data_IF_209638830876
#
_entry.id   IF_209638830876
#
_cell.length_a   1.000
_cell.length_b   1.000
_cell.length_c   1.000
_cell.angle_alpha   90.00
_cell.angle_beta   90.00
_cell.angle_gamma   90.00
#
_symmetry.space_group_name_H-M   'P 1'
#
loop_
_entity.id
_entity.type
_entity.pdbx_description
1 polymer ?
#
# COMPACT_ATOMS: atom_id res chain seq x y z
N UNK A 1 -77.76 42.02 -40.44
CA UNK A 1 -76.15 43.10 -40.35
C UNK A 1 -75.34 42.22 -39.27
N UNK A 2 -76.12 41.01 -38.25
CA UNK A 2 -75.55 40.55 -37.25
C UNK A 2 -74.11 40.01 -37.29
N UNK A 3 -74.27 39.20 -38.70
CA UNK A 3 -73.22 38.28 -38.96
C UNK A 3 -71.86 38.87 -39.24
N UNK A 4 -71.59 39.86 -39.78
CA UNK A 4 -70.48 40.86 -40.13
C UNK A 4 -69.93 41.27 -38.70
N UNK A 5 -70.25 41.74 -37.96
CA UNK A 5 -70.30 42.22 -36.69
C UNK A 5 -69.48 40.75 -35.99
N UNK A 6 -70.11 39.56 -35.76
CA UNK A 6 -69.69 38.25 -35.19
C UNK A 6 -68.39 38.06 -35.72
N UNK A 7 -68.38 37.90 -37.23
CA UNK A 7 -66.79 37.26 -37.80
C UNK A 7 -65.92 38.84 -37.84
N UNK A 8 -65.84 39.85 -37.10
CA UNK A 8 -64.85 40.88 -37.16
C UNK A 8 -64.56 40.77 -35.55
N UNK A 9 -65.40 40.17 -34.79
CA UNK A 9 -65.19 40.14 -33.51
C UNK A 9 -63.94 38.38 -33.52
N UNK A 10 -64.51 37.26 -33.81
CA UNK A 10 -63.64 36.12 -34.27
C UNK A 10 -61.89 36.79 -34.71
N UNK A 11 -62.05 37.35 -35.42
CA UNK A 11 -60.72 38.01 -36.18
C UNK A 11 -59.59 38.80 -35.22
N UNK A 12 -60.45 39.54 -34.36
CA UNK A 12 -59.86 40.43 -33.45
C UNK A 12 -59.56 39.20 -32.35
N UNK A 13 -59.91 38.47 -31.68
CA UNK A 13 -59.79 37.15 -30.62
C UNK A 13 -59.12 36.21 -31.44
N UNK A 14 -58.73 35.77 -32.75
CA UNK A 14 -57.64 35.51 -33.02
C UNK A 14 -56.02 35.94 -33.41
N UNK A 15 -56.51 37.46 -33.29
CA UNK A 15 -54.97 38.28 -33.40
C UNK A 15 -54.87 38.92 -31.90
N UNK A 16 -55.26 38.79 -30.94
CA UNK A 16 -55.21 38.75 -29.11
C UNK A 16 -54.41 37.36 -28.99
N UNK A 17 -55.29 36.23 -29.32
CA UNK A 17 -54.19 34.81 -29.32
C UNK A 17 -53.17 34.59 -29.66
N UNK A 18 -52.76 35.26 -31.47
CA UNK A 18 -51.76 34.57 -31.65
C UNK A 18 -50.61 36.16 -31.44
N UNK A 19 -50.95 36.70 -30.66
CA UNK A 19 -49.96 37.71 -30.16
C UNK A 19 -49.50 37.46 -28.92
N UNK A 20 -50.84 36.66 -28.03
CA UNK A 20 -50.09 36.16 -26.84
C UNK A 20 -49.33 34.69 -27.33
N UNK A 21 -49.63 34.30 -28.17
CA UNK A 21 -48.85 32.66 -28.73
C UNK A 21 -47.29 33.36 -28.77
N UNK A 22 -47.76 34.39 -29.64
CA UNK A 22 -45.95 34.70 -30.05
C UNK A 22 -44.99 35.04 -29.15
N UNK A 23 -45.71 35.72 -28.19
CA UNK A 23 -45.49 36.32 -26.51
C UNK A 23 -44.53 35.54 -25.69
N UNK A 24 -45.32 34.53 -25.81
CA UNK A 24 -45.22 33.44 -24.88
C UNK A 24 -43.88 32.53 -25.64
N UNK A 25 -44.01 31.87 -26.63
CA UNK A 25 -43.13 31.45 -27.95
C UNK A 25 -41.08 32.00 -27.50
N UNK A 26 -41.85 33.06 -27.28
CA UNK A 26 -40.82 33.95 -27.60
C UNK A 26 -39.85 33.84 -26.14
N UNK A 27 -40.95 34.30 -24.93
CA UNK A 27 -40.65 33.82 -23.43
C UNK A 27 -40.00 32.26 -23.47
N UNK A 28 -40.16 31.33 -24.12
CA UNK A 28 -39.68 30.11 -23.91
C UNK A 28 -38.60 30.04 -24.12
N UNK A 29 -38.53 30.29 -25.65
CA UNK A 29 -37.37 30.45 -26.66
C UNK A 29 -36.01 30.83 -25.40
N UNK A 30 -36.29 32.34 -24.86
CA UNK A 30 -35.56 32.67 -24.34
C UNK A 30 -34.87 31.87 -23.17
N UNK A 31 -35.48 31.17 -22.52
CA UNK A 31 -35.86 30.21 -21.39
C UNK A 31 -34.71 29.06 -21.85
N UNK A 32 -35.40 28.67 -22.65
CA UNK A 32 -34.24 27.50 -23.84
C UNK A 32 -32.75 28.18 -23.47
N UNK A 33 -32.67 29.38 -24.69
CA UNK A 33 -31.10 29.92 -24.47
C UNK A 33 -30.64 29.96 -23.23
N UNK A 34 -31.31 30.20 -22.28
CA UNK A 34 -30.51 30.62 -21.00
C UNK A 34 -30.08 29.25 -20.59
N UNK A 35 -31.12 27.99 -20.19
CA UNK A 35 -30.37 27.31 -19.77
C UNK A 35 -29.40 26.50 -20.67
N UNK A 36 -29.49 26.53 -22.15
CA UNK A 36 -28.37 25.79 -23.08
C UNK A 36 -26.80 26.59 -22.54
N UNK A 37 -27.56 27.98 -22.37
CA UNK A 37 -26.05 28.59 -22.08
C UNK A 37 -25.53 28.47 -21.03
N UNK A 38 -26.46 27.98 -19.85
CA UNK A 38 -26.04 27.32 -18.44
C UNK A 38 -25.21 25.93 -18.40
N UNK A 39 -25.79 25.33 -19.42
CA UNK A 39 -25.41 23.64 -20.16
C UNK A 39 -23.76 23.82 -20.60
N UNK A 40 -23.58 24.73 -21.61
CA UNK A 40 -22.28 25.35 -22.58
C UNK A 40 -21.23 25.39 -21.04
N UNK A 41 -22.02 26.32 -20.30
CA UNK A 41 -20.78 26.81 -19.08
C UNK A 41 -20.08 25.61 -18.48
N UNK A 42 -21.40 24.22 -17.92
CA UNK A 42 -20.55 23.53 -17.10
C UNK A 42 -19.87 22.75 -17.99
N UNK A 43 -20.39 22.23 -19.45
CA UNK A 43 -19.61 21.44 -20.35
C UNK A 43 -17.99 22.18 -20.36
N UNK A 44 -17.93 23.34 -20.32
CA UNK A 44 -16.79 23.90 -20.18
C UNK A 44 -15.66 23.25 -19.28
N UNK A 45 -16.20 23.52 -17.77
CA UNK A 45 -16.06 23.84 -16.86
C UNK A 45 -15.47 22.01 -16.33
N UNK A 46 -16.73 21.56 -16.82
CA UNK A 46 -16.20 19.98 -17.04
C UNK A 46 -15.12 19.89 -17.55
N UNK A 47 -15.23 19.90 -19.04
CA UNK A 47 -13.90 19.34 -19.61
C UNK A 47 -12.44 20.35 -18.91
N UNK A 48 -12.61 21.27 -18.31
CA UNK A 48 -11.24 22.00 -17.63
C UNK A 48 -10.98 21.27 -16.52
N UNK A 49 -12.05 20.49 -15.74
CA UNK A 49 -11.34 19.96 -14.91
C UNK A 49 -11.01 18.48 -15.32
N UNK A 50 -11.70 17.97 -16.12
CA UNK A 50 -11.09 16.86 -16.82
C UNK A 50 -9.51 16.90 -17.65
N UNK A 51 -9.03 17.96 -17.71
CA UNK A 51 -7.93 18.60 -18.12
C UNK A 51 -7.35 18.95 -17.29
N UNK A 52 -7.26 19.56 -16.00
CA UNK A 52 -6.33 19.67 -14.83
C UNK A 52 -6.33 17.80 -14.00
N UNK A 53 -7.26 17.22 -13.83
CA UNK A 53 -7.22 16.00 -13.01
C UNK A 53 -6.29 15.18 -14.10
N UNK A 54 -6.12 15.24 -16.04
CA UNK A 54 -5.02 14.61 -16.64
C UNK A 54 -3.80 15.41 -16.52
N UNK A 55 -3.36 16.34 -16.40
CA UNK A 55 -2.43 17.53 -16.23
C UNK A 55 -2.21 16.73 -14.30
N UNK A 56 -2.86 16.69 -13.75
CA UNK A 56 -2.65 16.28 -12.00
C UNK A 56 -2.15 15.37 -12.00
N UNK A 57 -3.17 14.32 -12.47
CA UNK A 57 -2.36 12.93 -12.18
C UNK A 57 -1.25 12.74 -13.34
N UNK A 58 -1.30 13.28 -14.33
CA UNK A 58 -0.01 12.84 -15.37
C UNK A 58 1.16 13.66 -14.78
N UNK A 59 1.12 14.83 -13.71
CA UNK A 59 2.18 15.32 -13.20
C UNK A 59 2.38 14.49 -11.61
N UNK A 60 1.56 14.23 -11.56
CA UNK A 60 2.11 13.48 -9.98
C UNK A 60 2.19 12.02 -10.32
N UNK A 61 1.89 11.51 -11.68
CA UNK A 61 2.67 10.10 -11.95
C UNK A 61 3.99 10.64 -12.64
N UNK A 62 4.44 11.72 -13.67
CA UNK A 62 5.55 11.80 -13.72
C UNK A 62 6.50 12.39 -12.64
N UNK A 63 5.75 13.25 -11.53
CA UNK A 63 7.28 13.30 -10.13
C UNK A 63 7.03 12.16 -9.66
N UNK A 64 6.16 10.90 -9.54
CA UNK A 64 6.58 9.87 -8.59
C UNK A 64 7.13 9.39 -9.51
N UNK A 65 7.19 9.23 -11.09
CA UNK A 65 8.32 8.37 -11.89
C UNK A 65 9.79 9.34 -11.96
N UNK A 66 10.04 10.35 -11.97
CA UNK A 66 10.65 11.46 -11.60
C UNK A 66 11.46 11.18 -9.85
N UNK A 67 10.21 10.83 -9.48
CA UNK A 67 11.14 10.25 -7.94
C UNK A 67 11.46 8.69 -8.16
N UNK A 68 10.60 8.30 -8.90
CA UNK A 68 11.27 6.52 -9.11
C UNK A 68 12.60 6.66 -10.03
N UNK A 69 12.99 7.45 -10.49
CA UNK A 69 14.05 7.53 -11.67
C UNK A 69 15.19 8.62 -11.03
N UNK A 70 14.69 9.73 -10.50
CA UNK A 70 15.85 10.21 -9.54
C UNK A 70 16.23 9.37 -8.06
N UNK A 71 15.19 8.42 -7.78
CA UNK A 71 15.96 7.47 -6.67
C UNK A 71 15.94 6.34 -7.35
N UNK A 72 15.96 6.38 -8.49
CA UNK A 72 16.92 5.36 -9.34
C UNK A 72 18.24 5.28 -8.47
N UNK A 73 17.85 4.97 -7.11
CA UNK A 73 19.21 4.01 -6.31
C UNK A 73 18.82 2.91 -6.57
N UNK A 74 18.24 2.84 -7.76
CA UNK A 74 17.96 0.84 -8.31
C UNK A 74 18.76 0.75 -9.56
N UNK A 75 19.42 1.88 -10.41
CA UNK A 75 20.37 1.51 -11.30
C UNK A 75 21.69 2.56 -11.34
N UNK A 76 21.71 3.10 -10.42
CA UNK A 76 22.94 3.85 -10.31
C UNK A 76 23.65 3.85 -8.62
N UNK A 77 22.74 3.06 -7.63
CA UNK A 77 23.47 3.09 -6.45
C UNK A 77 24.31 1.60 -6.61
N UNK A 78 25.69 1.67 -7.15
CA UNK A 78 26.36 0.53 -6.08
C UNK A 78 26.04 0.39 -4.69
N UNK A 79 25.07 -0.68 -4.67
CA UNK A 79 24.62 -1.21 -3.10
C UNK A 79 25.45 -1.50 -2.58
N UNK A 80 25.93 -0.34 -1.74
CA UNK A 80 27.25 -0.32 -0.16
C UNK A 80 26.33 -1.49 0.83
N UNK A 81 26.18 -2.73 0.41
CA UNK A 81 25.87 -3.55 1.47
C UNK A 81 26.05 -3.16 2.90
N UNK A 82 25.57 -3.10 4.29
CA UNK A 82 25.81 -2.80 5.17
C UNK A 82 27.10 -3.78 5.64
N UNK A 83 27.94 -3.08 6.31
CA UNK A 83 29.65 -4.11 6.76
C UNK A 83 28.21 -5.08 8.13
N UNK A 84 28.91 -6.03 8.10
CA UNK A 84 28.01 -7.28 8.78
C UNK A 84 28.37 -7.31 10.51
N UNK A 85 29.09 -5.99 11.02
CA UNK A 85 29.33 -5.56 12.02
C UNK A 85 28.16 -4.73 12.40
N UNK A 86 27.81 -4.21 11.09
CA UNK A 86 26.38 -3.06 11.72
C UNK A 86 24.98 -4.26 12.51
N UNK A 87 24.79 -5.13 11.70
CA UNK A 87 23.55 -6.04 12.20
C UNK A 87 23.99 -6.44 14.31
N UNK A 88 25.18 -6.26 14.55
CA UNK A 88 25.67 -6.68 15.87
C UNK A 88 25.11 -5.51 16.82
N UNK A 89 25.43 -4.95 15.98
CA UNK A 89 25.44 -2.69 16.43
C UNK A 89 23.82 -2.28 16.68
N UNK A 90 22.97 -3.42 16.09
CA UNK A 90 21.37 -3.40 16.29
C UNK A 90 20.81 -4.62 16.89
N UNK A 91 21.64 -5.22 17.20
CA UNK A 91 21.15 -6.29 18.33
C UNK A 91 20.32 -7.44 17.69
N UNK A 92 20.08 -7.36 16.22
CA UNK A 92 19.76 -8.22 15.25
C UNK A 92 20.23 -9.38 15.52
N UNK A 93 19.75 -10.96 15.81
CA UNK A 93 20.18 -12.52 15.62
C UNK A 93 20.45 -12.57 14.39
N UNK A 94 21.91 -12.92 13.92
CA UNK A 94 22.02 -12.72 12.59
C UNK A 94 21.40 -14.16 12.20
N UNK A 95 20.97 -15.30 12.85
CA UNK A 95 20.54 -16.18 13.13
C UNK A 95 18.81 -16.21 12.25
N UNK A 96 18.54 -14.97 12.20
CA UNK A 96 17.03 -14.37 11.82
C UNK A 96 17.24 -13.25 11.02
N UNK A 97 18.19 -12.74 10.35
CA UNK A 97 18.16 -12.19 8.96
C UNK A 97 17.17 -12.72 8.02
N UNK A 98 16.41 -11.42 7.30
CA UNK A 98 15.82 -11.81 6.07
C UNK A 98 15.96 -10.66 5.28
N UNK A 99 15.49 -10.78 4.11
CA UNK A 99 16.14 -9.45 3.11
C UNK A 99 15.26 -8.69 3.01
N UNK A 100 14.67 -8.18 3.96
CA UNK A 100 13.85 -6.72 4.44
C UNK A 100 14.80 -6.32 5.26
N UNK A 101 15.82 -7.46 6.44
CA UNK A 101 16.23 -6.75 7.65
C UNK A 101 17.37 -6.47 7.20
N UNK A 102 17.95 -6.99 5.95
CA UNK A 102 19.22 -6.30 5.18
C UNK A 102 18.70 -4.79 4.42
N UNK A 103 17.56 -4.92 3.68
CA UNK A 103 17.01 -3.47 3.00
C UNK A 103 16.86 -2.68 4.01
N UNK A 104 15.90 -2.81 5.18
CA UNK A 104 16.28 -1.75 6.12
C UNK A 104 17.17 -1.47 6.36
N UNK A 105 18.48 -2.25 7.05
CA UNK A 105 19.42 -1.52 7.69
C UNK A 105 20.32 -1.10 6.63
N UNK A 106 20.08 -1.55 4.89
CA UNK A 106 20.74 -0.68 3.96
C UNK A 106 20.45 0.97 3.83
N UNK A 107 19.37 0.70 3.53
CA UNK A 107 18.60 2.46 4.16
C UNK A 107 19.12 2.95 5.19
N UNK A 108 18.90 2.78 6.39
CA UNK A 108 19.06 3.11 7.72
C UNK A 108 20.60 3.49 7.56
N UNK A 109 21.11 3.13 6.80
CA UNK A 109 22.97 3.16 6.98
C UNK A 109 23.10 4.21 5.78
N UNK A 110 22.22 4.35 4.69
CA UNK A 110 22.46 5.77 3.72
C UNK A 110 21.96 6.73 3.96
N UNK A 111 21.05 6.71 5.16
CA UNK A 111 20.55 8.09 5.51
C UNK A 111 20.65 8.50 7.06
N UNK A 112 21.79 8.10 7.73
CA UNK A 112 22.07 8.22 8.62
C UNK A 112 21.70 9.82 9.70
N UNK A 113 21.50 10.60 8.28
CA UNK A 113 21.34 12.29 8.85
C UNK A 113 20.25 13.28 9.08
N UNK A 114 18.97 11.79 9.12
CA UNK A 114 17.15 12.98 9.32
C UNK A 114 16.51 11.95 10.13
N UNK A 115 17.23 11.10 10.49
CA UNK A 115 16.20 10.26 11.74
C UNK A 115 15.98 10.91 12.96
N UNK A 116 16.38 11.49 13.29
CA UNK A 116 15.99 12.20 14.72
C UNK A 116 14.85 12.68 15.30
N UNK A 117 13.71 13.17 14.35
CA UNK A 117 12.70 13.92 14.49
C UNK A 117 11.30 13.30 13.90
N UNK A 118 11.36 11.90 13.69
CA UNK A 118 10.55 11.14 12.86
C UNK A 118 10.55 9.68 13.86
N UNK A 119 9.15 9.65 13.93
CA UNK A 119 8.67 8.86 15.40
C UNK A 119 9.13 7.08 14.44
N UNK A 120 9.73 6.36 15.55
CA UNK A 120 10.13 5.35 15.29
C UNK A 120 9.29 4.47 14.21
N UNK A 121 8.27 4.81 14.42
CA UNK A 121 6.32 3.92 13.83
C UNK A 121 6.81 4.17 12.51
N UNK A 122 6.63 5.85 12.12
CA UNK A 122 6.74 5.85 11.05
C UNK A 122 7.99 5.76 9.95
N UNK A 123 8.80 5.65 10.58
CA UNK A 123 9.98 5.45 9.75
C UNK A 123 10.10 3.50 9.40
N UNK A 124 9.25 2.87 10.43
CA UNK A 124 9.19 1.06 9.94
C UNK A 124 7.62 1.18 8.93
N UNK A 125 6.80 2.13 8.92
CA UNK A 125 5.54 2.09 8.05
C UNK A 125 6.43 2.60 6.63
N UNK A 126 6.97 3.47 6.37
CA UNK A 126 7.72 3.56 5.32
C UNK A 126 9.01 2.76 4.85
N UNK A 127 9.71 1.98 5.49
CA UNK A 127 10.23 1.17 5.05
C UNK A 127 9.51 -0.21 4.73
N UNK A 128 8.62 -0.57 5.28
CA UNK A 128 7.47 -1.24 4.76
C UNK A 128 7.28 -0.88 3.58
N UNK A 129 6.30 0.24 3.42
CA UNK A 129 5.96 0.59 2.14
C UNK A 129 7.17 0.30 1.42
N UNK A 130 8.15 1.07 1.21
CA UNK A 130 9.33 0.97 0.26
C UNK A 130 9.56 -0.28 -0.27
N UNK A 131 9.78 -1.25 0.67
CA UNK A 131 9.65 -3.02 0.45
C UNK A 131 8.92 -3.56 -0.56
N UNK A 132 7.14 -2.86 -0.16
CA UNK A 132 6.38 -3.82 -1.28
C UNK A 132 6.43 -3.19 -2.26
N UNK A 133 6.81 -2.48 -2.60
CA UNK A 133 7.45 -1.41 -3.68
C UNK A 133 8.72 -2.05 -4.75
N UNK A 134 9.20 -2.69 -3.75
CA UNK A 134 10.36 -3.42 -4.58
C UNK A 134 10.12 -4.58 -5.59
N UNK A 135 10.85 -4.53 -6.77
CA UNK A 135 10.77 -5.30 -7.89
C UNK A 135 11.13 -6.39 -6.96
N UNK A 136 10.71 -7.95 -7.54
CA UNK A 136 10.92 -9.32 -7.02
C UNK A 136 12.54 -9.77 -7.47
N UNK A 137 12.79 -8.77 -7.99
CA UNK A 137 14.47 -9.45 -8.41
C UNK A 137 15.63 -8.80 -7.61
N UNK A 138 15.55 -7.77 -6.89
CA UNK A 138 15.49 -7.04 -6.17
C UNK A 138 15.97 -7.64 -4.83
N UNK A 139 14.06 -8.22 -4.32
CA UNK A 139 14.21 -8.59 -2.81
C UNK A 139 14.99 -9.93 -2.48
N UNK A 140 15.03 -10.46 -3.86
CA UNK A 140 15.87 -11.88 -4.32
C UNK A 140 17.59 -11.71 -3.98
N UNK A 141 17.70 -10.44 -4.35
CA UNK A 141 19.20 -10.11 -3.81
C UNK A 141 19.44 -9.83 -2.59
N UNK A 142 18.44 -9.01 -1.66
CA UNK A 142 18.80 -9.04 -0.57
C UNK A 142 18.62 -10.51 0.45
N UNK A 143 17.76 -11.13 -0.21
CA UNK A 143 17.66 -11.98 0.44
C UNK A 143 18.57 -13.10 0.48
N UNK A 144 19.20 -13.20 -0.56
CA UNK A 144 20.56 -13.98 -1.25
C UNK A 144 21.84 -13.96 -0.06
N UNK A 145 21.91 -12.17 0.13
CA UNK A 145 22.99 -11.42 1.02
C UNK A 145 22.57 -11.91 2.68
N UNK A 146 21.20 -11.94 2.92
CA UNK A 146 20.59 -12.82 4.05
C UNK A 146 20.97 -13.96 4.83
N UNK A 147 20.77 -14.93 3.36
CA UNK A 147 20.91 -16.44 2.92
C UNK A 147 22.77 -16.67 3.69
N UNK A 148 23.31 -15.55 2.99
CA UNK A 148 24.80 -16.24 2.93
C UNK A 148 25.32 -15.26 3.97
N UNK A 149 24.94 -14.52 5.05
CA UNK A 149 25.35 -14.02 6.43
C UNK A 149 25.05 -15.51 7.55
N UNK A 150 23.80 -15.80 6.87
CA UNK A 150 23.16 -17.21 7.93
C UNK A 150 24.10 -17.91 7.31
N UNK A 151 24.43 -18.77 6.48
CA UNK A 151 25.17 -19.58 6.31
C UNK A 151 27.02 -19.65 6.77
N UNK A 152 27.35 -18.12 6.82
CA UNK A 152 28.60 -18.15 6.94
C UNK A 152 28.94 -18.21 8.80
N UNK A 153 27.58 -18.20 9.65
CA UNK A 153 27.43 -18.17 10.76
C UNK A 153 27.25 -19.94 11.43
N UNK A 154 26.63 -20.68 10.26
CA UNK A 154 26.61 -22.32 10.56
C UNK A 154 28.44 -22.54 10.06
N UNK A 155 28.90 -22.28 9.57
CA UNK A 155 30.35 -22.34 8.59
C UNK A 155 31.53 -22.17 9.86
N UNK A 156 31.21 -20.78 10.40
CA UNK A 156 31.85 -20.36 11.85
C UNK A 156 31.71 -21.17 12.98
N UNK A 157 30.07 -21.53 13.38
CA UNK A 157 29.88 -22.80 14.37
C UNK A 157 30.37 -23.72 14.22
N UNK A 158 31.00 -24.76 13.33
CA UNK A 158 31.53 -25.55 12.60
C UNK A 158 33.20 -25.76 13.23
N UNK A 159 33.45 -25.13 13.55
CA UNK A 159 34.65 -25.39 14.07
C UNK A 159 34.98 -25.63 15.31
N UNK A 160 34.27 -25.64 16.52
CA UNK A 160 34.03 -25.85 17.67
C UNK A 160 33.34 -26.57 18.56
N UNK A 161 33.07 -27.92 18.28
CA UNK A 161 32.52 -28.83 18.90
C UNK A 161 32.53 -30.42 19.33
N UNK A 162 32.90 -30.67 20.11
CA UNK A 162 33.50 -32.31 20.26
C UNK A 162 32.20 -33.26 19.75
N UNK A 163 32.49 -34.31 19.75
CA UNK A 163 31.88 -35.42 19.02
C UNK A 163 30.99 -36.20 20.64
N UNK A 164 30.01 -35.63 21.41
CA UNK A 164 29.30 -36.88 22.12
C UNK A 164 27.54 -36.95 21.96
N UNK A 165 27.15 -37.95 21.71
CA UNK A 165 25.91 -39.13 22.46
C UNK A 165 25.19 -38.27 22.98
N UNK A 166 24.01 -38.20 22.85
CA UNK A 166 23.21 -39.48 22.52
C UNK A 166 21.28 -39.80 22.31
N UNK A 167 21.18 -40.22 21.19
CA UNK A 167 19.57 -40.95 21.32
C UNK A 167 18.31 -40.24 22.45
N UNK A 168 17.71 -39.79 21.81
CA UNK A 168 16.06 -40.46 21.84
C UNK A 168 15.73 -40.46 20.96
N UNK A 169 14.46 -41.18 20.44
CA UNK A 169 13.25 -41.26 19.64
C UNK A 169 11.97 -39.85 19.55
N UNK A 170 11.05 -39.93 18.76
CA UNK A 170 9.91 -40.21 19.34
C UNK A 170 8.85 -41.28 18.55
N UNK A 171 8.48 -41.59 19.13
CA UNK A 171 6.95 -42.78 18.33
C UNK A 171 6.37 -42.28 17.15
N UNK A 172 6.07 -43.13 16.49
CA UNK A 172 5.09 -43.32 15.44
C UNK A 172 3.63 -43.10 16.15
N UNK A 173 2.40 -42.47 16.26
CA UNK A 173 1.09 -42.14 15.91
C UNK A 173 0.80 -41.43 14.80
N UNK A 174 -0.10 -42.24 13.75
CA UNK A 174 -0.75 -41.70 12.85
C UNK A 174 -2.33 -41.10 13.45
N UNK A 175 -2.52 -39.95 12.75
CA UNK A 175 -3.73 -40.12 12.45
C UNK A 175 -4.34 -39.03 11.11
N UNK A 176 -5.11 -39.20 10.38
CA UNK A 176 -6.15 -37.77 9.45
C UNK A 176 -5.85 -36.81 9.95
N UNK A 177 -6.30 -36.05 8.73
CA UNK A 177 -7.36 -34.34 8.79
C UNK A 177 -6.82 -33.48 9.69
N UNK A 178 -5.69 -32.55 9.67
CA UNK A 178 -5.66 -31.35 10.05
C UNK A 178 -5.20 -30.08 9.54
N UNK A 179 -5.42 -29.83 8.02
CA UNK A 179 -5.00 -28.77 7.22
C UNK A 179 -5.32 -27.11 7.74
N UNK A 180 -6.49 -27.22 8.54
CA UNK A 180 -6.39 -26.22 9.16
C UNK A 180 -6.27 -26.02 10.46
N UNK A 181 -6.00 -26.78 11.37
CA UNK A 181 -5.26 -26.86 12.69
C UNK A 181 -4.16 -27.10 13.09
N UNK A 182 -3.54 -26.71 11.89
CA UNK A 182 -2.30 -26.32 12.13
C UNK A 182 -1.59 -24.89 11.81
N UNK A 183 -2.56 -24.00 11.12
CA UNK A 183 -2.56 -22.94 10.62
C UNK A 183 -2.94 -21.85 11.81
N UNK A 184 -4.43 -22.38 12.99
CA UNK A 184 -4.78 -21.37 13.94
C UNK A 184 -3.20 -21.92 14.87
N UNK A 185 -2.91 -23.15 14.92
CA UNK A 185 -1.88 -22.65 16.56
C UNK A 185 -0.38 -21.99 15.77
N UNK A 186 0.11 -22.28 14.78
CA UNK A 186 0.79 -21.11 13.79
C UNK A 186 0.56 -19.78 14.30
N UNK A 187 -0.41 -19.23 13.98
CA UNK A 187 -1.18 -18.13 14.31
C UNK A 187 -1.18 -17.83 15.77
N UNK A 188 -1.62 -18.53 16.45
CA UNK A 188 -1.36 -18.03 17.96
C UNK A 188 -0.06 -18.18 18.19
N UNK A 189 0.95 -18.89 18.04
CA UNK A 189 2.44 -18.97 18.84
C UNK A 189 3.22 -17.37 17.96
N UNK A 190 2.38 -17.05 16.33
CA UNK A 190 2.42 -15.82 16.22
C UNK A 190 2.16 -14.52 16.89
N UNK A 191 1.34 -14.62 17.20
CA UNK A 191 0.71 -13.56 17.97
C UNK A 191 1.23 -12.80 19.49
N UNK A 192 1.67 -14.67 20.19
CA UNK A 192 2.65 -14.05 21.46
C UNK A 192 3.80 -13.69 20.95
N UNK A 193 4.64 -14.39 20.38
CA UNK A 193 5.66 -14.26 19.78
C UNK A 193 5.98 -12.62 18.82
N UNK A 194 5.38 -12.66 17.91
CA UNK A 194 5.36 -11.41 17.29
C UNK A 194 5.05 -10.11 18.00
N UNK A 195 4.28 -10.22 19.14
CA UNK A 195 4.15 -9.04 20.48
C UNK A 195 5.44 -8.77 21.26
N UNK A 196 6.07 -9.87 21.19
CA UNK A 196 6.89 -10.14 22.65
C UNK A 196 7.97 -9.16 21.58
N UNK A 197 8.52 -10.18 20.47
CA UNK A 197 9.69 -9.16 19.88
C UNK A 197 9.25 -7.55 19.41
N UNK A 198 8.31 -7.18 18.59
CA UNK A 198 7.70 -6.03 19.04
C UNK A 198 7.90 -4.76 20.36
N UNK A 199 7.50 -5.53 20.93
CA UNK A 199 7.37 -4.75 22.23
C UNK A 199 9.22 -4.45 22.97
N UNK A 200 9.65 -5.55 22.51
CA UNK A 200 11.80 -4.95 23.43
C UNK A 200 12.10 -4.53 22.14
N UNK A 201 11.36 -4.18 20.90
CA UNK A 201 11.80 -3.00 20.22
C UNK A 201 11.09 -1.81 20.52
N UNK A 202 10.19 -1.51 20.61
CA UNK A 202 8.95 -0.33 20.92
C UNK A 202 8.71 0.13 21.95
N UNK A 203 8.95 -0.59 22.79
CA UNK A 203 8.09 -0.90 24.31
C UNK A 203 6.42 -1.18 24.66
N UNK A 204 6.30 -0.76 25.78
CA UNK A 204 4.81 -1.66 25.97
C UNK A 204 3.98 -1.30 25.14
N UNK A 205 3.13 -2.13 23.91
CA UNK A 205 2.15 -2.37 23.04
C UNK A 205 0.84 -2.15 23.77
N UNK A 206 -0.41 -1.49 23.29
CA UNK A 206 -1.63 -1.68 23.92
C UNK A 206 -2.12 -3.08 22.59
N UNK A 207 -2.84 -3.47 23.38
CA UNK A 207 -3.25 -5.15 22.59
C UNK A 207 -3.88 -4.47 21.02
N UNK A 208 -5.06 -3.83 21.19
CA UNK A 208 -5.95 -3.12 20.11
C UNK A 208 -4.69 -3.12 18.60
N UNK A 209 -3.72 -1.85 18.92
CA UNK A 209 -2.85 -1.58 18.14
C UNK A 209 -1.99 -3.35 17.09
N UNK A 210 -1.64 -3.66 18.55
CA UNK A 210 -0.90 -5.20 17.96
C UNK A 210 -1.69 -5.81 17.10
N UNK A 211 -3.12 -6.46 17.54
CA UNK A 211 -4.23 -6.79 16.74
C UNK A 211 -4.04 -6.44 15.51
N UNK A 212 -3.89 -5.05 15.30
CA UNK A 212 -4.41 -4.62 14.12
C UNK A 212 -3.29 -4.38 12.71
N UNK A 213 -1.66 -4.98 13.31
CA UNK A 213 -0.55 -4.84 12.67
C UNK A 213 -0.50 -6.44 12.58
N UNK A 214 -0.97 -7.25 13.31
CA UNK A 214 -1.11 -9.06 13.86
C UNK A 214 -1.31 -9.07 12.34
N UNK A 215 -2.45 -8.85 12.07
CA UNK A 215 -3.29 -9.69 10.81
C UNK A 215 -2.63 -9.19 9.72
N UNK A 216 -2.13 -8.41 9.18
CA UNK A 216 -1.59 -7.85 8.12
C UNK A 216 0.08 -8.47 8.01
N UNK A 217 0.90 -8.43 8.93
CA UNK A 217 2.16 -9.00 9.12
C UNK A 217 1.92 -10.51 8.87
N UNK A 218 0.98 -11.30 9.33
CA UNK A 218 0.78 -12.64 9.12
C UNK A 218 0.06 -13.20 7.78
N UNK A 219 -0.82 -12.36 6.89
CA UNK A 219 -1.07 -12.06 5.74
C UNK A 219 0.19 -12.12 4.70
N UNK A 220 1.28 -11.50 5.12
CA UNK A 220 2.35 -11.15 4.75
C UNK A 220 3.45 -12.25 4.47
N UNK A 221 3.26 -12.88 5.54
CA UNK A 221 4.08 -14.44 5.26
C UNK A 221 3.95 -15.55 4.44
N UNK A 222 4.77 -15.92 4.19
CA UNK A 222 4.40 -17.42 3.13
C UNK A 222 4.32 -18.26 4.00
N UNK A 223 4.06 -19.34 3.33
CA UNK A 223 3.52 -21.02 3.98
C UNK A 223 4.72 -21.56 4.76
N UNK A 224 6.34 -21.58 4.21
CA UNK A 224 7.22 -21.83 4.70
C UNK A 224 6.96 -21.32 5.90
N UNK A 225 7.22 -19.97 6.30
CA UNK A 225 7.37 -19.01 7.28
C UNK A 225 6.23 -19.50 8.33
N UNK A 226 5.42 -19.62 8.47
CA UNK A 226 3.85 -20.22 8.84
C UNK A 226 3.84 -20.88 9.29
N UNK A 227 4.45 -22.18 9.09
CA UNK A 227 4.56 -23.59 9.20
C UNK A 227 6.05 -23.72 10.27
N UNK A 228 6.56 -22.93 10.28
CA UNK A 228 7.70 -22.44 11.34
C UNK A 228 6.97 -22.49 12.65
N UNK A 229 5.96 -21.51 12.73
CA UNK A 229 5.66 -20.89 13.81
C UNK A 229 4.54 -22.42 14.46
N UNK A 230 3.85 -23.68 13.91
CA UNK A 230 3.38 -24.24 14.05
C UNK A 230 4.25 -25.45 14.80
N UNK A 231 5.26 -25.36 14.55
CA UNK A 231 6.69 -26.41 15.07
C UNK A 231 7.39 -25.90 15.88
N UNK A 232 6.61 -25.49 16.80
CA UNK A 232 7.02 -24.82 18.31
C UNK A 232 5.92 -24.48 19.06
#
# INVERSE_FOLDING_TARGET
MHSLTRGQQAVNELHVFLRAMSGAQRQWAKRIAAQEAKVRRFMIMEDNCRKKLRRSVFRSTNDQLKYLVNTDLLGSMEMKLPPRAAFNVFCIPTRQLSGFSVFAMARLHASTASLSDVSKIGIIADLLGAWEVLPPSKKERYETYAESIRRDLVAGDATNHDPRKSSTSPGKEEDDHDDAGWESRAYRCFLHEGRRLLEVSVGPLKEADWLALALKEWNSLTLRQKKRYAQR
#
